data_IF_456476681947
#
_entry.id   IF_456476681947
#
_cell.length_a   1.000
_cell.length_b   1.000
_cell.length_c   1.000
_cell.angle_alpha   90.00
_cell.angle_beta   90.00
_cell.angle_gamma   90.00
#
_symmetry.space_group_name_H-M   'P 1'
#
loop_
_entity.id
_entity.type
_entity.pdbx_description
1 polymer ?
#
# COMPACT_ATOMS: atom_id res chain seq x y z
N UNK A 1 -25.25 2.90 3.06
CA UNK A 1 -24.02 1.91 2.87
C UNK A 1 -23.00 2.02 1.69
N UNK A 2 -23.49 2.41 0.30
CA UNK A 2 -22.27 2.96 -0.65
C UNK A 2 -21.32 4.18 0.30
N UNK A 3 -21.94 5.41 0.44
CA UNK A 3 -20.93 6.01 1.02
C UNK A 3 -19.67 5.44 2.19
N UNK A 4 -20.26 4.34 3.06
CA UNK A 4 -19.58 4.10 3.88
C UNK A 4 -18.39 2.86 3.17
N UNK A 5 -19.23 2.48 2.25
CA UNK A 5 -17.89 1.41 1.42
C UNK A 5 -17.35 2.34 0.64
N UNK A 6 -17.77 3.20 -0.33
CA UNK A 6 -16.46 4.02 -0.77
C UNK A 6 -15.23 4.90 0.26
N UNK A 7 -16.09 5.05 1.16
CA UNK A 7 -15.02 5.71 2.25
C UNK A 7 -14.23 4.70 3.06
N UNK A 8 -14.61 3.54 2.53
CA UNK A 8 -13.32 2.23 3.44
C UNK A 8 -12.38 2.08 2.42
N UNK A 9 -13.16 2.06 1.08
CA UNK A 9 -11.98 1.36 0.11
C UNK A 9 -11.12 2.81 -0.06
N UNK A 10 -11.40 3.87 -0.39
CA UNK A 10 -10.62 5.04 -0.30
C UNK A 10 -9.42 4.96 0.63
N UNK A 11 -9.97 4.99 2.13
CA UNK A 11 -8.72 4.54 2.72
C UNK A 11 -8.27 3.44 3.05
N UNK A 12 -8.11 2.82 1.92
CA UNK A 12 -7.37 1.36 1.77
C UNK A 12 -6.75 1.59 0.43
N UNK A 13 -7.39 2.51 -0.32
CA UNK A 13 -6.54 2.29 -1.69
C UNK A 13 -5.11 3.24 -1.84
N UNK A 14 -4.06 2.45 -2.28
CA UNK A 14 -2.66 3.59 -2.01
C UNK A 14 -2.63 4.52 -3.16
N UNK A 15 -2.29 5.85 -3.46
CA UNK A 15 -2.22 6.21 -3.89
C UNK A 15 -0.39 6.70 -4.37
N UNK A 16 0.21 6.83 -3.05
CA UNK A 16 1.58 7.04 -3.05
C UNK A 16 2.77 5.77 -1.91
N UNK A 17 3.44 5.30 -2.05
CA UNK A 17 4.77 4.64 -1.19
C UNK A 17 5.64 5.32 -1.60
N UNK A 18 6.03 5.61 -0.26
CA UNK A 18 7.78 6.88 -0.21
C UNK A 18 8.40 6.09 0.74
N UNK A 19 9.68 5.76 0.06
CA UNK A 19 10.78 5.14 0.98
C UNK A 19 11.70 6.85 1.81
N UNK A 20 11.17 6.78 2.56
CA UNK A 20 11.79 8.10 3.21
C UNK A 20 14.18 8.14 3.37
N UNK A 21 14.20 9.50 3.24
CA UNK A 21 15.37 9.92 3.49
C UNK A 21 16.01 8.43 4.49
N UNK A 22 17.11 8.03 4.43
CA UNK A 22 17.69 7.02 4.81
C UNK A 22 17.45 5.69 5.06
N UNK A 23 16.07 5.22 4.34
CA UNK A 23 15.43 3.86 3.87
C UNK A 23 15.29 3.04 5.51
N UNK A 24 15.33 3.61 6.59
CA UNK A 24 14.39 3.53 7.78
C UNK A 24 12.77 3.04 7.64
N UNK A 25 12.19 3.80 7.03
CA UNK A 25 10.70 4.21 7.60
C UNK A 25 10.53 4.88 5.64
N UNK A 26 8.75 3.84 5.83
CA UNK A 26 8.10 4.37 5.02
C UNK A 26 7.12 5.42 4.80
N UNK A 27 6.42 6.19 3.77
CA UNK A 27 4.94 6.99 3.99
C UNK A 27 4.38 6.28 3.36
N UNK A 28 3.08 5.84 3.53
CA UNK A 28 1.61 5.05 2.48
C UNK A 28 0.98 6.52 2.61
N UNK A 29 0.52 6.99 1.44
CA UNK A 29 -0.73 7.90 1.10
C UNK A 29 -1.58 7.19 0.34
N UNK A 30 -2.97 7.10 1.23
CA UNK A 30 -4.00 6.87 0.50
C UNK A 30 -4.55 7.71 0.01
N UNK A 31 -5.75 7.50 -0.76
CA UNK A 31 -6.87 8.28 -1.66
C UNK A 31 -7.90 8.41 -0.32
N UNK A 32 -8.16 8.19 0.75
CA UNK A 32 -8.81 8.74 1.93
C UNK A 32 -9.04 10.31 1.77
N UNK A 33 -10.80 10.42 2.34
CA UNK A 33 -11.26 11.46 1.59
C UNK A 33 -10.54 12.70 2.73
N UNK A 34 -10.18 12.37 4.05
CA UNK A 34 -9.83 13.37 5.07
C UNK A 34 -8.09 13.12 5.25
N UNK A 35 -7.48 14.56 4.44
CA UNK A 35 -6.30 14.43 4.19
C UNK A 35 -5.20 13.97 5.53
N UNK A 36 -5.77 14.58 7.03
CA UNK A 36 -5.34 13.96 8.17
C UNK A 36 -5.22 12.72 7.88
N UNK A 37 -5.88 11.77 7.69
CA UNK A 37 -6.32 10.36 8.01
C UNK A 37 -5.36 9.73 6.30
N UNK A 38 -5.18 10.34 5.63
CA UNK A 38 -4.56 9.51 4.34
C UNK A 38 -2.87 9.18 4.26
N UNK A 39 -2.39 9.73 5.34
CA UNK A 39 -0.48 9.63 5.81
C UNK A 39 -0.30 8.79 6.81
N UNK A 40 0.51 7.65 6.60
CA UNK A 40 0.79 6.29 8.09
C UNK A 40 2.49 7.06 7.37
N UNK A 41 3.09 6.89 8.57
CA UNK A 41 4.66 7.17 8.75
C UNK A 41 5.13 5.75 9.13
N UNK A 42 5.50 4.71 8.77
CA UNK A 42 6.11 3.60 9.48
C UNK A 42 7.38 2.77 9.43
N UNK A 43 8.08 1.96 10.14
CA UNK A 43 9.41 1.43 9.96
C UNK A 43 9.13 0.64 8.47
N UNK A 44 10.18 0.49 7.62
CA UNK A 44 10.22 -0.18 6.71
C UNK A 44 9.82 -1.53 7.09
N UNK A 45 9.99 -2.32 7.96
CA UNK A 45 9.94 -3.56 8.25
C UNK A 45 8.67 -4.13 8.71
N UNK A 46 7.27 -2.89 8.88
CA UNK A 46 6.45 -3.37 9.46
C UNK A 46 5.47 -3.42 8.17
N UNK A 47 5.83 -3.34 6.69
CA UNK A 47 4.83 -3.21 5.67
C UNK A 47 5.49 -4.56 4.84
N UNK A 48 4.76 -5.28 4.12
CA UNK A 48 4.89 -6.38 3.24
C UNK A 48 4.07 -6.49 2.38
N UNK A 49 4.79 -6.97 1.48
CA UNK A 49 3.69 -7.38 -0.06
C UNK A 49 3.28 -8.89 0.55
N UNK A 50 2.17 -9.39 0.25
CA UNK A 50 1.02 -10.85 0.57
C UNK A 50 1.26 -11.17 -0.86
N UNK A 51 2.40 -10.79 -2.35
CA UNK A 51 1.69 -11.70 -3.56
C UNK A 51 2.66 -10.83 -4.28
N UNK A 52 3.31 -11.29 -5.49
CA UNK A 52 3.60 -10.93 -6.36
C UNK A 52 3.30 -9.58 -7.90
N UNK A 53 3.24 -8.68 -7.51
CA UNK A 53 3.59 -7.44 -8.79
C UNK A 53 3.09 -8.21 -9.52
N UNK A 54 3.64 -8.99 -10.14
CA UNK A 54 4.21 -9.84 -11.63
C UNK A 54 2.90 -11.10 -11.56
N UNK A 55 2.37 -11.50 -10.63
CA UNK A 55 1.00 -12.37 -10.79
C UNK A 55 -0.13 -12.34 -11.62
N UNK A 56 -0.56 -12.92 -12.53
CA UNK A 56 -1.76 -13.17 -13.00
C UNK A 56 -2.86 -12.67 -12.22
N UNK A 57 -3.38 -12.23 -10.92
CA UNK A 57 -4.13 -12.37 -9.85
C UNK A 57 -4.25 -11.25 -9.84
N UNK A 58 -5.72 -10.71 -10.35
CA UNK A 58 -6.32 -9.14 -9.97
C UNK A 58 -5.46 -7.65 -10.43
N UNK A 59 -6.06 -6.94 -9.92
CA UNK A 59 -5.52 -5.59 -10.64
C UNK A 59 -4.54 -5.22 -9.62
N UNK A 60 -4.92 -5.45 -8.60
CA UNK A 60 -4.25 -4.95 -7.08
C UNK A 60 -3.04 -5.82 -6.62
N UNK A 61 -1.94 -4.81 -6.15
CA UNK A 61 -0.91 -5.66 -5.13
C UNK A 61 -1.42 -5.41 -3.52
N UNK A 62 -1.74 -6.81 -2.86
CA UNK A 62 -1.91 -6.19 -1.41
C UNK A 62 -0.92 -6.05 -0.68
N UNK A 63 -0.71 -4.93 0.20
CA UNK A 63 0.03 -4.27 1.55
C UNK A 63 -0.83 -5.03 2.56
N UNK A 64 0.25 -5.70 3.16
CA UNK A 64 -0.04 -6.23 4.97
C UNK A 64 0.39 -5.35 5.90
N UNK A 65 0.04 -4.19 6.71
CA UNK A 65 0.61 -3.70 7.88
C UNK A 65 1.26 -4.45 8.83
N UNK A 66 1.91 -4.31 9.62
CA UNK A 66 1.74 -5.05 11.18
C UNK A 66 0.82 -4.15 12.10
N UNK A 67 -0.07 -5.24 12.89
CA UNK A 67 -0.90 -4.54 13.72
C UNK A 67 -2.42 -3.94 12.84
N UNK A 68 -2.31 -4.16 11.79
CA UNK A 68 -3.76 -3.84 10.97
C UNK A 68 -4.54 -5.18 10.47
N UNK A 69 -5.82 -5.13 10.89
CA UNK A 69 -6.76 -6.08 10.19
C UNK A 69 -6.61 -6.22 9.15
N UNK A 70 -6.97 -5.17 7.81
CA UNK A 70 -6.85 -5.23 6.31
C UNK A 70 -5.84 -4.74 5.73
N UNK A 71 -5.41 -5.43 4.64
CA UNK A 71 -4.93 -4.62 3.42
C UNK A 71 -4.92 -3.44 2.93
N UNK A 72 -3.88 -2.98 2.52
CA UNK A 72 -3.98 -1.94 1.51
C UNK A 72 -3.50 -2.39 0.34
N UNK A 73 -4.52 -1.48 -0.84
CA UNK A 73 -4.18 -1.89 -2.37
C UNK A 73 -3.73 -0.78 -2.81
N UNK A 74 -2.45 -1.60 -3.56
CA UNK A 74 -1.45 -0.42 -4.54
C UNK A 74 -1.64 -1.05 -5.80
N UNK A 75 -2.34 -0.03 -7.15
CA UNK A 75 -2.51 -0.39 -8.45
C UNK A 75 -1.43 -0.85 -8.97
N UNK A 76 -1.19 -2.21 -9.68
CA UNK A 76 -0.35 -3.10 -10.28
C UNK A 76 0.43 -2.06 -11.33
N UNK A 77 -0.46 -1.68 -12.11
CA UNK A 77 -0.28 -0.81 -13.28
C UNK A 77 0.47 0.73 -13.03
N UNK A 78 0.35 1.13 -11.53
CA UNK A 78 1.22 2.47 -11.29
C UNK A 78 2.72 2.32 -11.23
N UNK A 79 3.08 3.28 -11.21
CA UNK A 79 4.27 4.09 -11.27
C UNK A 79 5.15 3.16 -10.03
N UNK A 80 6.47 1.99 -10.65
CA UNK A 80 6.89 1.74 -9.29
C UNK A 80 8.73 2.31 -9.61
N UNK A 81 9.22 2.65 -9.03
CA UNK A 81 10.55 3.78 -9.62
C UNK A 81 11.30 2.80 -9.04
N UNK A 82 11.03 1.59 -8.01
CA UNK A 82 12.02 0.59 -7.39
C UNK A 82 11.05 -0.74 -7.40
N UNK A 83 10.65 -1.40 -9.27
CA UNK A 83 10.01 -2.18 -9.24
C UNK A 83 10.08 -3.71 -8.60
N UNK A 84 11.59 -4.30 -8.32
CA UNK A 84 12.23 -5.22 -7.87
C UNK A 84 11.75 -5.49 -6.48
N UNK A 85 11.49 -4.77 -5.78
CA UNK A 85 10.94 -4.58 -4.74
C UNK A 85 9.72 -5.66 -4.36
N UNK A 86 8.92 -5.00 -5.41
CA UNK A 86 7.21 -5.95 -5.46
C UNK A 86 7.30 -6.77 -6.35
N UNK A 87 8.21 -6.89 -7.27
CA UNK A 87 8.55 -8.45 -8.46
C UNK A 87 8.48 -9.86 -8.02
N UNK A 88 9.31 -9.72 -6.72
CA UNK A 88 9.34 -10.63 -5.99
C UNK A 88 8.86 -10.87 -4.45
N UNK A 89 8.35 -11.50 -4.05
CA UNK A 89 8.48 -11.91 -2.57
C UNK A 89 8.72 -12.97 -2.64
N UNK A 90 10.07 -12.92 -1.33
CA UNK A 90 10.90 -13.79 -1.13
C UNK A 90 9.74 -14.02 0.42
N UNK A 91 9.12 -15.24 0.58
CA UNK A 91 8.46 -15.63 1.48
C UNK A 91 9.36 -15.64 3.06
#
# INVERSE_FOLDING_TARGET
LVYLYIYATCARSIKYIILNKGGKTLSIITYHMQKKKSKLNLPVGMVKSTADRQDNIGMYLPLKIKNRSFYYLVDKNGTFVNSRLFDYVMG
#
